data_IF_876261127755
#
_entry.id   IF_876261127755
#
_cell.length_a   1.000
_cell.length_b   1.000
_cell.length_c   1.000
_cell.angle_alpha   90.00
_cell.angle_beta   90.00
_cell.angle_gamma   90.00
#
_symmetry.space_group_name_H-M   'P 1'
#
loop_
_entity.id
_entity.type
_entity.pdbx_description
1 polymer ?
#
# COMPACT_ATOMS: atom_id res chain seq x y z
N UNK A 1 -1.53 -9.93 6.03
CA UNK A 1 -2.51 -9.82 5.31
C UNK A 1 -2.91 -8.50 4.41
N UNK A 2 -3.33 -7.74 5.46
CA UNK A 2 -3.72 -6.33 4.28
C UNK A 2 -2.29 -5.64 3.80
N UNK A 3 -1.35 -5.44 4.24
CA UNK A 3 0.04 -5.47 3.75
C UNK A 3 -0.08 -6.01 2.05
N UNK A 4 -0.42 -7.07 2.34
CA UNK A 4 -0.31 -8.35 0.83
C UNK A 4 -1.01 -7.96 0.03
N UNK A 5 -2.18 -7.62 0.47
CA UNK A 5 -2.76 -6.92 -0.64
C UNK A 5 -2.99 -5.74 -1.40
N UNK A 6 -2.75 -5.33 -0.71
CA UNK A 6 -2.60 -3.58 -0.58
C UNK A 6 -1.11 -3.79 -1.67
N UNK A 7 -0.40 -4.35 -1.71
CA UNK A 7 1.10 -4.04 -2.53
C UNK A 7 0.80 -4.64 -3.51
N UNK A 8 0.08 -6.39 -3.57
CA UNK A 8 -0.37 -6.63 -5.45
C UNK A 8 -0.98 -5.40 -6.06
N UNK A 9 -2.09 -4.85 -5.51
CA UNK A 9 -2.87 -3.64 -5.99
C UNK A 9 -1.82 -2.83 -6.66
N UNK A 10 -1.27 -2.00 -5.25
CA UNK A 10 -0.82 -1.21 -5.77
C UNK A 10 0.57 -1.58 -7.21
N UNK A 11 1.46 -2.51 -6.80
CA UNK A 11 2.26 -2.52 -7.84
C UNK A 11 1.85 -3.08 -8.89
N UNK A 12 0.76 -3.61 -9.10
CA UNK A 12 0.15 -4.19 -10.58
C UNK A 12 -0.21 -2.79 -11.31
N UNK A 13 -1.17 -2.04 -10.29
CA UNK A 13 -2.10 -0.91 -10.86
C UNK A 13 -1.00 0.30 -11.26
N UNK A 14 0.48 0.39 -10.41
CA UNK A 14 1.01 1.85 -10.64
C UNK A 14 1.91 0.93 -12.43
N UNK A 15 2.20 -0.27 -12.71
CA UNK A 15 2.77 -1.17 -13.72
C UNK A 15 1.83 -0.49 -14.68
N UNK A 16 0.32 -0.30 -14.95
CA UNK A 16 -0.38 -0.46 -15.81
C UNK A 16 -1.28 0.62 -15.82
N UNK A 17 -0.50 1.82 -15.18
CA UNK A 17 -1.46 3.13 -14.59
C UNK A 17 -1.71 3.80 -15.95
N UNK A 18 -0.82 3.71 -16.81
CA UNK A 18 -1.60 4.66 -18.49
C UNK A 18 -2.25 3.96 -19.31
N UNK A 19 -2.36 2.19 -19.31
CA UNK A 19 -3.48 1.72 -19.79
C UNK A 19 -4.76 1.70 -19.36
N UNK A 20 -4.68 1.74 -17.91
CA UNK A 20 -5.69 1.38 -17.24
C UNK A 20 -6.46 3.40 -17.70
N UNK A 21 -5.87 4.50 -17.49
CA UNK A 21 -5.96 5.56 -17.72
C UNK A 21 -6.67 5.84 -18.75
N UNK A 22 -5.89 5.57 -19.69
CA UNK A 22 -5.90 5.87 -21.74
C UNK A 22 -7.77 4.90 -21.31
N UNK A 23 -7.64 3.56 -21.16
CA UNK A 23 -8.97 2.84 -20.88
C UNK A 23 -9.82 3.22 -20.67
N UNK A 24 -10.08 3.86 -19.38
CA UNK A 24 -11.16 4.28 -18.74
C UNK A 24 -11.55 5.89 -19.36
N UNK A 25 -10.60 6.41 -19.37
CA UNK A 25 -10.82 8.37 -20.34
C UNK A 25 -10.14 8.72 -21.33
N UNK A 26 -9.89 7.87 -21.34
CA UNK A 26 -9.47 7.95 -23.60
C UNK A 26 -8.70 9.09 -23.26
N UNK A 27 -7.99 9.53 -22.71
CA UNK A 27 -6.83 10.79 -22.75
C UNK A 27 -5.36 10.13 -23.06
N UNK A 28 -4.93 11.14 -23.91
CA UNK A 28 -3.86 11.14 -24.60
C UNK A 28 -2.72 12.11 -24.24
N UNK A 29 -1.58 11.88 -24.80
CA UNK A 29 -0.44 12.66 -24.69
C UNK A 29 0.23 12.92 -23.34
N UNK A 30 0.63 14.74 -23.09
CA UNK A 30 1.36 15.14 -22.05
C UNK A 30 -0.03 14.77 -20.53
N UNK A 31 -1.05 15.14 -21.21
CA UNK A 31 -2.51 14.53 -20.12
C UNK A 31 -2.50 13.36 -19.28
N UNK A 32 -1.90 12.56 -20.54
CA UNK A 32 -1.90 11.27 -19.82
C UNK A 32 -0.57 10.79 -18.89
N UNK A 33 0.22 11.50 -19.14
CA UNK A 33 1.49 11.34 -18.09
C UNK A 33 1.28 12.16 -17.01
N UNK A 34 0.88 13.41 -16.74
CA UNK A 34 0.42 14.18 -15.23
C UNK A 34 0.02 13.60 -14.73
N UNK A 35 -1.82 12.81 -15.42
CA UNK A 35 -2.64 12.36 -15.02
C UNK A 35 -1.77 10.88 -14.14
N UNK A 36 -1.09 10.27 -15.08
CA UNK A 36 -0.77 8.65 -14.61
C UNK A 36 0.56 8.77 -13.79
N UNK A 37 1.63 10.09 -13.05
CA UNK A 37 1.97 10.19 -12.42
C UNK A 37 1.61 10.61 -10.97
N UNK A 38 0.34 11.28 -11.38
CA UNK A 38 -0.73 11.71 -9.93
C UNK A 38 -1.20 10.36 -9.14
N UNK A 39 -1.67 9.57 -10.66
CA UNK A 39 -2.89 8.13 -9.81
C UNK A 39 -1.01 7.39 -9.50
N UNK A 40 -0.12 7.77 -9.81
CA UNK A 40 0.74 6.27 -9.08
C UNK A 40 0.93 6.67 -8.02
N UNK A 41 1.44 8.56 -7.58
CA UNK A 41 1.69 8.74 -6.51
C UNK A 41 0.63 8.22 -5.48
N UNK A 42 -0.77 8.28 -5.34
CA UNK A 42 -1.85 7.73 -4.77
C UNK A 42 -1.90 6.34 -4.91
N UNK A 43 -1.52 5.27 -5.73
CA UNK A 43 -0.93 3.92 -5.72
C UNK A 43 -0.62 3.53 -4.50
N UNK A 44 0.95 4.50 -4.55
CA UNK A 44 1.81 4.15 -3.42
C UNK A 44 1.62 4.56 -1.84
N UNK A 45 0.41 5.98 -2.08
CA UNK A 45 -0.11 5.64 -0.69
C UNK A 45 -0.89 4.97 0.22
N UNK A 46 -1.61 4.36 -0.70
CA UNK A 46 -2.39 3.34 -0.58
C UNK A 46 -2.14 2.05 0.25
N UNK A 47 -0.36 2.18 0.19
CA UNK A 47 -0.42 0.77 1.32
C UNK A 47 0.13 1.69 2.36
N UNK A 48 0.33 2.85 2.44
CA UNK A 48 0.76 2.99 3.92
C UNK A 48 -0.95 3.65 4.48
N UNK A 49 -1.54 4.09 3.61
CA UNK A 49 -2.96 4.16 4.02
C UNK A 49 -3.77 2.89 4.78
N UNK A 50 -3.60 1.38 4.23
CA UNK A 50 -3.61 0.56 4.38
C UNK A 50 -2.84 -0.07 5.50
N UNK A 51 -1.76 -0.05 6.09
CA UNK A 51 -1.50 -0.31 7.09
C UNK A 51 -2.03 0.92 8.00
N UNK A 52 -1.68 2.02 8.10
CA UNK A 52 -2.32 2.91 9.04
C UNK A 52 -3.57 2.78 9.39
N UNK A 53 -4.82 2.16 8.69
CA UNK A 53 -5.64 1.52 9.40
C UNK A 53 -5.82 0.17 10.43
N UNK A 54 -5.21 -0.76 10.11
CA UNK A 54 -4.27 -1.76 11.23
C UNK A 54 -3.75 -1.09 12.27
N UNK A 55 -2.82 -0.25 12.27
CA UNK A 55 -2.34 0.00 13.62
C UNK A 55 -2.94 1.73 14.28
N UNK A 56 -3.60 2.08 13.64
CA UNK A 56 -4.30 2.99 14.13
C UNK A 56 -6.01 2.45 14.93
N UNK A 57 -6.11 1.21 14.44
CA UNK A 57 -7.32 0.15 14.90
C UNK A 57 -6.72 -0.08 16.31
N UNK A 58 -5.33 -0.24 16.13
CA UNK A 58 -5.10 -1.17 17.53
C UNK A 58 -4.54 -0.33 18.53
N UNK A 59 -4.26 1.08 18.37
CA UNK A 59 -3.73 2.10 19.13
C UNK A 59 -5.21 2.80 19.38
N UNK A 60 -6.13 2.83 19.07
CA UNK A 60 -7.62 3.24 19.55
C UNK A 60 -7.95 2.35 20.31
N UNK A 61 -8.13 0.77 20.12
CA UNK A 61 -8.68 -0.14 21.11
C UNK A 61 -7.79 -0.13 22.21
N UNK A 62 -6.75 0.27 22.20
CA UNK A 62 -6.15 0.64 23.55
C UNK A 62 -5.86 1.68 24.56
N UNK A 63 -7.05 2.50 23.62
CA UNK A 63 -7.53 3.71 24.56
C UNK A 63 -6.29 5.04 24.10
N UNK A 64 -5.28 4.92 23.27
CA UNK A 64 -4.56 5.83 22.92
C UNK A 64 -4.76 6.92 21.95
N UNK A 65 -6.13 7.87 22.01
CA UNK A 65 -6.61 8.46 20.79
C UNK A 65 -5.88 10.08 21.46
N UNK A 66 -5.50 10.30 22.50
CA UNK A 66 -4.36 11.55 22.33
C UNK A 66 -2.88 11.29 21.71
N UNK A 67 -2.64 10.22 21.55
CA UNK A 67 -1.57 10.36 21.09
C UNK A 67 -1.48 10.39 19.34
N UNK A 68 -2.50 9.59 18.91
CA UNK A 68 -3.27 9.36 17.50
C UNK A 68 -3.66 10.97 17.13
N UNK A 69 -4.36 11.10 18.08
CA UNK A 69 -4.68 13.13 17.77
C UNK A 69 -3.36 14.03 17.29
N UNK A 70 -2.37 14.17 18.37
CA UNK A 70 -1.36 14.45 17.89
C UNK A 70 -0.57 14.44 16.75
N UNK A 71 -0.59 13.45 16.46
CA UNK A 71 0.13 12.66 15.45
C UNK A 71 -0.55 13.19 14.11
N UNK A 72 -2.19 12.95 13.91
CA UNK A 72 -2.61 13.73 13.21
C UNK A 72 -2.90 15.08 12.57
N UNK A 73 -2.44 16.05 13.76
CA UNK A 73 -2.07 17.23 13.71
C UNK A 73 -0.77 17.29 12.82
N UNK A 74 0.03 16.59 13.82
CA UNK A 74 1.75 16.98 12.56
C UNK A 74 1.44 16.23 11.16
N UNK A 75 0.62 15.33 10.68
CA UNK A 75 0.46 15.26 9.63
C UNK A 75 -0.11 16.11 8.79
N UNK A 76 -1.30 16.77 9.12
CA UNK A 76 -2.13 17.93 8.85
C UNK A 76 -0.89 18.72 8.01
N UNK A 77 -0.01 19.39 9.35
CA UNK A 77 0.87 20.26 9.01
C UNK A 77 1.83 20.32 8.07
N UNK A 78 2.14 18.89 8.00
CA UNK A 78 3.23 18.46 7.20
C UNK A 78 2.46 18.63 5.59
N UNK A 79 1.33 17.58 5.60
CA UNK A 79 1.02 18.11 4.37
C UNK A 79 0.39 19.22 3.66
N UNK A 80 -0.04 20.41 4.57
CA UNK A 80 -0.21 21.54 3.86
C UNK A 80 0.90 22.07 3.74
N UNK A 81 2.06 22.14 4.31
CA UNK A 81 3.60 22.47 3.88
C UNK A 81 3.94 21.99 2.86
N UNK A 82 4.34 20.87 2.48
CA UNK A 82 4.13 20.26 1.38
C UNK A 82 3.10 20.40 0.27
N UNK A 83 2.10 20.94 -0.15
CA UNK A 83 1.01 21.27 -0.40
C UNK A 83 1.40 22.36 -0.85
N UNK A 84 1.71 23.56 -0.41
CA UNK A 84 1.95 24.68 -0.52
C UNK A 84 3.55 24.90 -1.18
N UNK A 85 4.46 24.01 -1.31
CA UNK A 85 5.60 24.23 -1.65
C UNK A 85 5.67 23.83 -3.16
N UNK A 86 4.41 22.12 -3.30
CA UNK A 86 5.07 21.29 -4.04
C UNK A 86 3.83 21.76 -5.64
N UNK A 87 2.52 22.11 -5.03
CA UNK A 87 1.71 22.24 -5.95
C UNK A 87 1.69 23.66 -7.03
N UNK A 88 2.44 24.61 -6.44
CA UNK A 88 3.00 25.41 -7.49
C UNK A 88 3.37 25.38 -8.90
N UNK A 89 4.48 24.02 -8.42
CA UNK A 89 5.57 23.38 -9.79
C UNK A 89 4.86 22.45 -10.35
N UNK A 90 3.94 21.14 -9.06
CA UNK A 90 3.95 20.08 -10.01
C UNK A 90 2.15 19.80 -9.96
N UNK A 91 1.59 20.75 -9.63
CA UNK A 91 0.36 21.23 -9.65
C UNK A 91 -0.43 20.04 -8.65
N UNK A 92 -1.30 18.85 -9.92
CA UNK A 92 -1.67 17.75 -8.98
C UNK A 92 -0.67 16.99 -8.73
N UNK A 93 0.25 16.19 -8.99
CA UNK A 93 1.34 14.96 -8.89
C UNK A 93 2.02 15.08 -7.55
N UNK A 94 2.45 17.03 -7.36
CA UNK A 94 2.65 17.31 -6.17
C UNK A 94 2.10 17.29 -5.12
N UNK A 95 0.40 17.74 -5.40
CA UNK A 95 -0.19 16.93 -3.91
C UNK A 95 -0.19 15.56 -3.87
N UNK A 96 -0.34 15.27 -4.66
CA UNK A 96 -0.37 13.55 -4.75
C UNK A 96 0.75 12.60 -3.72
N UNK A 97 1.90 13.18 -4.03
CA UNK A 97 3.28 13.03 -3.28
C UNK A 97 3.22 13.30 -2.24
N UNK A 98 2.62 14.58 -1.72
CA UNK A 98 2.57 15.01 -0.23
C UNK A 98 1.69 14.08 0.40
N UNK A 99 0.54 14.10 -0.15
CA UNK A 99 -0.22 12.85 0.26
C UNK A 99 0.67 11.45 0.85
N UNK A 100 0.87 11.22 -0.10
CA UNK A 100 1.82 9.86 -0.02
C UNK A 100 2.77 9.78 1.04
N UNK A 101 3.66 11.04 0.80
CA UNK A 101 4.58 11.13 2.36
C UNK A 101 3.99 11.70 3.41
N UNK A 102 2.67 11.83 3.23
CA UNK A 102 1.87 12.49 5.09
C UNK A 102 1.94 11.24 5.30
N UNK A 103 1.12 9.95 4.60
CA UNK A 103 0.68 8.77 5.03
C UNK A 103 1.74 7.73 5.60
N UNK A 104 2.68 7.78 4.82
CA UNK A 104 4.15 6.81 5.22
C UNK A 104 4.32 7.40 6.83
N UNK A 105 5.24 8.83 7.17
CA UNK A 105 5.01 9.88 7.78
C UNK A 105 4.26 9.26 9.03
N UNK A 106 3.19 8.92 8.91
CA UNK A 106 1.81 8.73 9.80
C UNK A 106 2.28 7.10 10.13
N UNK A 107 2.57 6.03 9.63
CA UNK A 107 2.86 5.11 9.49
C UNK A 107 4.01 4.83 10.08
N UNK A 108 5.06 5.32 10.16
CA UNK A 108 6.08 5.01 10.68
C UNK A 108 5.77 5.42 12.21
N UNK A 109 5.18 6.71 12.55
CA UNK A 109 5.31 6.76 13.95
C UNK A 109 3.78 5.70 14.57
N UNK A 110 2.94 5.36 13.83
CA UNK A 110 1.98 4.67 14.21
C UNK A 110 2.54 2.98 15.03
N UNK A 111 3.44 2.94 13.82
CA UNK A 111 4.35 1.44 13.79
C UNK A 111 5.17 1.79 15.23
N UNK A 112 5.82 2.97 15.64
CA UNK A 112 7.04 3.04 16.91
C UNK A 112 5.60 3.26 17.72
N UNK A 113 4.88 3.94 17.62
CA UNK A 113 3.99 4.23 19.11
C UNK A 113 3.25 2.60 19.46
N UNK A 114 3.03 1.84 18.00
CA UNK A 114 2.30 0.40 18.97
C UNK A 114 3.49 -0.46 19.09
N UNK A 115 4.57 -0.72 18.42
CA UNK A 115 6.24 -0.59 19.62
C UNK A 115 6.06 -0.65 21.29
N UNK A 116 6.25 0.67 20.93
CA UNK A 116 6.11 1.22 22.80
C UNK A 116 5.15 0.61 23.34
N UNK A 117 3.84 0.57 23.19
CA UNK A 117 2.68 0.79 23.51
C UNK A 117 2.63 -0.83 23.76
N UNK A 118 2.59 -2.11 22.91
CA UNK A 118 2.37 -2.95 23.52
C UNK A 118 3.53 -4.02 23.54
N UNK A 119 5.04 -3.96 23.42
CA UNK A 119 5.93 -4.13 23.78
C UNK A 119 6.32 -5.39 23.17
N UNK A 120 5.44 -5.59 21.48
CA UNK A 120 5.87 -6.11 20.89
C UNK A 120 7.56 -6.94 20.40
N UNK A 121 7.65 -8.10 20.24
CA UNK A 121 8.75 -8.73 20.12
C UNK A 121 8.98 -8.43 18.23
N UNK A 122 10.21 -8.38 18.16
CA UNK A 122 10.73 -8.44 17.10
C UNK A 122 10.61 -9.90 16.43
N UNK A 123 9.82 -10.08 15.19
CA UNK A 123 10.01 -11.63 14.71
C UNK A 123 10.95 -11.37 13.53
N UNK A 124 12.11 -11.60 13.48
CA UNK A 124 12.77 -10.89 12.42
C UNK A 124 12.35 -11.76 10.94
N UNK A 125 12.07 -13.53 11.45
CA UNK A 125 11.05 -13.98 10.02
C UNK A 125 10.03 -13.50 9.73
N UNK A 126 9.39 -12.93 10.25
CA UNK A 126 8.51 -11.74 9.22
C UNK A 126 8.80 -11.16 8.81
N UNK A 127 9.43 -10.21 9.34
CA UNK A 127 10.23 -8.95 8.14
C UNK A 127 10.98 -9.76 7.03
N UNK A 128 11.64 -10.73 7.00
CA UNK A 128 12.00 -11.11 6.32
C UNK A 128 11.04 -11.89 4.75
N UNK A 129 9.76 -12.50 5.60
CA UNK A 129 8.96 -12.54 4.29
C UNK A 129 8.52 -11.55 3.95
N UNK A 130 7.92 -10.45 4.37
CA UNK A 130 7.56 -9.35 4.14
C UNK A 130 8.68 -8.98 2.98
N UNK A 131 9.48 -8.77 3.34
CA UNK A 131 10.75 -8.33 2.42
C UNK A 131 10.90 -9.44 0.97
N UNK A 132 11.16 -9.87 1.09
CA UNK A 132 11.04 -11.47 0.34
C UNK A 132 10.04 -11.36 -0.70
N UNK A 133 8.81 -11.26 -0.21
CA UNK A 133 7.66 -11.41 -0.60
C UNK A 133 7.59 -10.27 -1.93
N UNK A 134 8.20 -8.65 -1.08
CA UNK A 134 8.08 -7.48 -1.72
C UNK A 134 9.01 -7.78 -3.07
N UNK A 135 10.23 -8.17 -3.24
CA UNK A 135 10.97 -8.34 -4.28
C UNK A 135 10.68 -9.23 -5.37
N UNK A 136 10.33 -10.64 -4.55
CA UNK A 136 9.85 -11.53 -5.20
C UNK A 136 8.71 -11.43 -6.28
N UNK A 137 7.21 -10.92 -5.84
CA UNK A 137 6.10 -10.28 -6.61
C UNK A 137 7.04 -9.08 -7.94
N UNK A 138 7.62 -7.85 -7.10
CA UNK A 138 8.08 -6.40 -8.13
C UNK A 138 9.36 -7.54 -9.13
N UNK A 139 9.79 -8.29 -9.16
CA UNK A 139 10.93 -9.45 -10.13
C UNK A 139 9.36 -10.03 -10.93
N UNK A 140 8.62 -10.69 -10.39
CA UNK A 140 7.49 -11.16 -11.23
C UNK A 140 6.99 -10.36 -12.19
N UNK A 141 6.37 -9.43 -11.46
CA UNK A 141 5.78 -8.30 -12.58
C UNK A 141 6.61 -7.56 -13.69
N UNK A 142 7.65 -7.48 -13.25
CA UNK A 142 8.62 -7.26 -14.22
C UNK A 142 9.04 -8.46 -15.28
N UNK A 143 9.07 -9.48 -15.33
CA UNK A 143 9.20 -10.45 -15.67
C UNK A 143 7.81 -10.76 -16.99
N UNK A 144 7.19 -10.73 -16.44
CA UNK A 144 5.54 -10.69 -17.00
C UNK A 144 5.68 -9.88 -17.69
N UNK A 145 6.01 -8.18 -17.56
CA UNK A 145 5.59 -7.46 -18.64
C UNK A 145 6.82 -7.30 -19.60
N UNK A 146 8.00 -7.58 -19.25
CA UNK A 146 9.40 -7.66 -20.60
C UNK A 146 9.28 -9.24 -21.34
N UNK A 147 8.96 -10.23 -20.79
CA UNK A 147 8.79 -11.43 -21.70
C UNK A 147 7.21 -11.71 -22.09
N UNK A 148 6.63 -11.07 -22.13
CA UNK A 148 5.10 -11.83 -22.53
C UNK A 148 4.52 -10.49 -23.29
N UNK A 149 3.98 -10.91 -24.48
CA UNK A 149 3.29 -10.40 -25.68
C UNK A 149 2.12 -10.53 -25.19
N UNK A 150 1.14 -10.49 -24.16
CA UNK A 150 -0.09 -10.48 -23.90
C UNK A 150 -0.84 -9.37 -24.01
N UNK A 151 -2.62 -9.42 -23.68
CA UNK A 151 -2.91 -7.95 -23.26
C UNK A 151 -2.77 -7.12 -22.05
N UNK A 152 -2.63 -6.26 -21.99
CA UNK A 152 -2.64 -5.95 -20.63
C UNK A 152 -3.37 -6.01 -19.44
N UNK A 153 -4.63 -6.55 -19.78
CA UNK A 153 -5.77 -7.03 -18.96
C UNK A 153 -5.32 -8.56 -18.12
N UNK A 154 -4.61 -9.47 -19.27
CA UNK A 154 -4.29 -10.57 -19.29
C UNK A 154 -2.98 -10.63 -18.25
N UNK A 155 -2.10 -9.71 -18.23
CA UNK A 155 -1.29 -9.36 -17.17
C UNK A 155 -1.30 -8.95 -15.99
N UNK A 156 -2.45 -7.88 -15.75
CA UNK A 156 -2.90 -8.15 -14.60
C UNK A 156 -3.60 -9.16 -13.91
N UNK A 157 -4.17 -9.95 -14.54
CA UNK A 157 -5.12 -11.11 -13.99
C UNK A 157 -3.76 -12.22 -13.49
N UNK A 158 -2.41 -12.19 -14.28
CA UNK A 158 -1.68 -12.92 -14.19
C UNK A 158 -0.62 -12.37 -12.55
N UNK A 159 -0.41 -11.14 -12.62
CA UNK A 159 0.12 -10.73 -11.63
C UNK A 159 -0.76 -10.53 -10.34
N UNK A 160 -2.31 -10.71 -10.38
CA UNK A 160 -3.18 -10.80 -9.26
C UNK A 160 -2.92 -12.55 -8.99
N UNK A 161 -2.69 -13.35 -9.92
CA UNK A 161 -2.99 -14.33 -9.45
C UNK A 161 -1.58 -15.25 -8.96
N UNK A 162 -0.64 -14.94 -9.37
CA UNK A 162 0.75 -14.96 -9.57
C UNK A 162 1.65 -14.13 -7.89
N UNK A 163 1.16 -13.18 -7.69
CA UNK A 163 1.31 -12.54 -6.47
C UNK A 163 0.48 -13.44 -5.14
N UNK A 164 -0.76 -14.14 -5.51
CA UNK A 164 -1.59 -15.05 -4.73
C UNK A 164 -0.96 -16.29 -4.28
N UNK A 165 -0.02 -16.65 -5.41
CA UNK A 165 0.31 -17.93 -4.99
C UNK A 165 2.40 -17.64 -4.81
N UNK A 166 2.20 -16.66 -4.68
CA UNK A 166 3.59 -16.44 -4.18
C UNK A 166 3.11 -16.17 -2.21
N UNK A 167 2.24 -15.80 -2.46
CA UNK A 167 2.07 -15.04 -0.78
C UNK A 167 1.47 -16.26 -0.10
N UNK A 168 1.07 -17.58 -0.65
CA UNK A 168 0.80 -18.62 -0.10
C UNK A 168 1.69 -19.46 -0.34
N UNK A 169 3.13 -19.63 -0.75
CA UNK A 169 4.10 -20.22 -0.64
C UNK A 169 5.31 -19.74 0.34
N UNK A 170 5.12 -18.16 0.29
CA UNK A 170 5.94 -17.81 1.55
C UNK A 170 5.17 -18.01 3.11
N UNK A 171 3.86 -18.39 3.00
CA UNK A 171 3.36 -18.50 4.05
C UNK A 171 2.95 -17.23 4.67
N UNK A 172 2.73 -16.06 4.15
CA UNK A 172 2.51 -14.84 4.09
C UNK A 172 0.90 -14.56 4.91
N UNK A 173 0.07 -15.85 3.89
CA UNK A 173 -1.17 -15.98 4.66
C UNK A 173 -1.32 -17.81 5.22
N UNK A 174 -1.48 -17.22 6.48
CA UNK A 174 -1.45 -18.63 7.31
C UNK A 174 -3.14 -18.47 7.81
N UNK A 175 -3.27 -19.76 6.53
CA UNK A 175 -4.68 -20.35 6.68
C UNK A 175 -5.60 -21.24 7.75
N UNK A 176 -4.07 -21.68 8.48
CA UNK A 176 -4.61 -22.16 9.99
C UNK A 176 -5.82 -20.92 10.69
N UNK A 177 -4.89 -20.16 10.96
CA UNK A 177 -5.52 -18.40 11.53
C UNK A 177 -6.59 -18.14 10.81
N UNK A 178 -6.63 -17.92 9.61
CA UNK A 178 -8.01 -17.61 9.06
C UNK A 178 -9.31 -18.85 9.71
N UNK A 179 -8.70 -20.05 9.26
CA UNK A 179 -10.08 -20.66 9.41
C UNK A 179 -10.54 -20.92 11.09
N UNK A 180 -9.49 -20.67 11.62
CA UNK A 180 -9.81 -20.79 13.33
C UNK A 180 -10.31 -19.29 13.65
N UNK A 181 -10.41 -18.29 13.04
CA UNK A 181 -11.13 -17.15 13.07
C UNK A 181 -12.59 -17.16 12.52
N UNK A 182 -12.82 -18.01 11.73
CA UNK A 182 -14.21 -18.39 10.96
C UNK A 182 -15.09 -18.91 11.60
N UNK A 183 -14.30 -20.17 12.38
CA UNK A 183 -14.92 -21.27 13.26
C UNK A 183 -15.29 -20.93 14.87
N UNK A 184 -14.62 -19.84 15.28
CA UNK A 184 -15.12 -19.20 16.70
C UNK A 184 -16.11 -18.31 16.59
N UNK A 185 -16.47 -17.93 15.16
CA UNK A 185 -17.62 -16.80 15.06
C UNK A 185 -19.20 -17.76 14.83
N UNK A 186 -19.25 -19.02 14.47
CA UNK A 186 -20.23 -19.93 14.63
C UNK A 186 -20.24 -20.91 16.22
N UNK A 187 -20.01 -20.38 17.11
CA UNK A 187 -20.06 -21.35 18.58
C UNK A 187 -20.47 -19.85 19.43
N UNK A 188 -20.66 -18.81 19.14
CA UNK A 188 -21.37 -17.72 19.89
C UNK A 188 -22.80 -17.32 19.13
#
# INVERSE_FOLDING_TARGET
LIYFFALIICVTVWTYKMEILNWRYEINGSSLLHSSETFGWLMISFIAVSCNYIFGTLLTAKGSMKQLNILAVFGILINISLNLLLIPDKGSSGAAFASAFTQFFILVFQIALCYKIFNFKYHLLSIIRIFSFTILFITMVYTVENNLSINWLEKIILNVIGGGIIGLFLKVINWDQFYSLLKHDKSS
#
